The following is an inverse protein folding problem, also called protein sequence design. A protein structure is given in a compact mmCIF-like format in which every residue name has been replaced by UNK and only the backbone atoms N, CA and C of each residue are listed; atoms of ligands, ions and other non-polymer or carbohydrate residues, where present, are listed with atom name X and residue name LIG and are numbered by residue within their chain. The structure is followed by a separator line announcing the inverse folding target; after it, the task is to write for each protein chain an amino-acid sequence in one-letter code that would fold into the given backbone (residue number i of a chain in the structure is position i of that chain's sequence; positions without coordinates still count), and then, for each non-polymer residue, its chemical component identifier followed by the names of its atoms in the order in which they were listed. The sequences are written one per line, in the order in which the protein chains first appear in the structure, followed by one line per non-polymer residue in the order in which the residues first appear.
data_IF_143653973037
#
_entry.id   IF_143653973037
#
_cell.length_a   1.000
_cell.length_b   1.000
_cell.length_c   1.000
_cell.angle_alpha   90.00
_cell.angle_beta   90.00
_cell.angle_gamma   90.00
#
_symmetry.space_group_name_H-M   'P 1'
#
loop_
_entity.id
_entity.type
_entity.pdbx_description
1 polymer ?
#
# COMPACT_ATOMS: atom_id res chain seq x y z
N UNK A 1 -39.00 -3.42 12.74
CA UNK A 1 -38.23 -4.10 14.03
C UNK A 1 -36.45 -4.63 13.44
N UNK A 2 -36.06 -4.12 14.73
CA UNK A 2 -34.42 -4.62 14.88
C UNK A 2 -33.83 -5.70 15.85
N UNK A 3 -33.61 -6.78 15.08
CA UNK A 3 -33.14 -7.97 15.69
C UNK A 3 -31.73 -8.11 15.89
N UNK A 4 -31.01 -8.63 16.83
CA UNK A 4 -29.31 -8.72 16.63
C UNK A 4 -29.95 -10.61 16.69
N UNK A 5 -29.27 -11.66 15.81
CA UNK A 5 -28.87 -12.79 16.03
C UNK A 5 -27.82 -13.39 16.53
N UNK A 6 -27.55 -14.65 17.09
CA UNK A 6 -26.53 -15.01 17.74
C UNK A 6 -25.42 -15.15 16.89
N UNK A 7 -25.54 -15.55 15.59
CA UNK A 7 -24.53 -15.74 14.73
C UNK A 7 -24.55 -14.93 13.42
N UNK A 8 -23.43 -14.09 13.59
CA UNK A 8 -23.33 -12.87 12.74
C UNK A 8 -23.08 -13.61 11.19
N UNK A 9 -23.45 -14.41 10.57
CA UNK A 9 -23.43 -14.82 9.48
C UNK A 9 -24.16 -14.19 8.48
N UNK A 10 -24.53 -13.28 8.57
CA UNK A 10 -25.14 -12.04 7.70
C UNK A 10 -25.97 -11.29 8.26
N UNK A 11 -26.82 -10.03 7.64
CA UNK A 11 -27.88 -9.61 7.61
C UNK A 11 -28.65 -9.65 6.70
N UNK A 12 -29.59 -9.32 6.27
CA UNK A 12 -30.19 -8.78 5.17
C UNK A 12 -31.27 -7.63 5.46
N UNK A 13 -31.50 -6.58 4.54
CA UNK A 13 -32.38 -5.41 4.70
C UNK A 13 -33.27 -5.32 3.60
N UNK A 14 -34.80 -5.24 4.31
CA UNK A 14 -35.77 -5.48 3.46
C UNK A 14 -36.80 -3.76 3.10
N UNK A 15 -35.95 -3.73 1.83
CA UNK A 15 -37.04 -1.94 1.45
C UNK A 15 -38.07 -2.25 1.14
N UNK A 16 -38.91 -1.58 1.77
CA UNK A 16 -40.74 -1.44 1.73
C UNK A 16 -41.07 -0.76 0.54
N UNK A 17 -41.70 -1.22 -0.03
CA UNK A 17 -42.23 -0.24 -1.17
C UNK A 17 -41.55 -0.26 -2.81
N UNK A 18 -40.86 -1.26 -2.47
CA UNK A 18 -39.47 -1.02 -3.75
C UNK A 18 -40.44 -0.96 -5.04
N UNK A 19 -41.42 -1.77 -5.14
CA UNK A 19 -42.38 -1.69 -6.28
C UNK A 19 -44.06 -0.91 -6.25
N UNK A 20 -44.50 -0.39 -7.33
CA UNK A 20 -46.20 -0.13 -6.61
C UNK A 20 -46.80 -0.92 -6.34
N UNK A 21 -46.70 -2.74 -6.73
CA UNK A 21 -47.87 -3.61 -6.31
C UNK A 21 -47.26 -3.89 -4.83
N UNK A 22 -45.97 -3.67 -4.03
CA UNK A 22 -45.28 -4.16 -2.84
C UNK A 22 -47.20 -3.59 -1.48
N UNK A 23 -47.21 -5.02 -0.65
CA UNK A 23 -47.98 -4.39 0.15
C UNK A 23 -47.57 -3.36 1.19
N UNK A 24 -48.18 -2.29 1.50
CA UNK A 24 -47.53 -1.52 2.60
C UNK A 24 -48.39 -0.77 3.41
N UNK A 25 -47.92 -0.81 4.76
CA UNK A 25 -48.88 -0.66 6.20
C UNK A 25 -49.95 0.92 5.50
N UNK A 26 -50.95 0.47 6.09
CA UNK A 26 -51.57 1.41 5.99
C UNK A 26 -51.59 2.77 6.39
N UNK A 27 -51.24 3.80 5.70
CA UNK A 27 -50.82 5.24 6.27
C UNK A 27 -49.61 5.61 5.57
N UNK A 28 -48.66 4.52 5.34
CA UNK A 28 -47.38 4.66 4.65
C UNK A 28 -46.79 4.69 3.32
N UNK A 29 -47.94 4.45 2.79
CA UNK A 29 -47.83 4.67 1.39
C UNK A 29 -46.75 5.90 0.46
N UNK A 30 -47.10 6.97 0.93
CA UNK A 30 -45.81 8.05 0.77
C UNK A 30 -44.65 7.59 0.88
N UNK A 31 -44.23 6.97 1.98
CA UNK A 31 -42.67 6.77 2.26
C UNK A 31 -42.50 5.91 1.18
N UNK A 32 -43.07 5.28 0.81
CA UNK A 32 -42.32 4.35 -0.58
C UNK A 32 -41.72 4.22 -1.49
N UNK A 33 -40.63 3.31 -1.50
CA UNK A 33 -39.10 3.85 -1.94
C UNK A 33 -39.19 3.59 -3.62
N UNK A 34 -40.31 3.21 -4.22
CA UNK A 34 -40.89 3.32 -5.50
C UNK A 34 -40.67 5.05 -5.62
N UNK A 35 -41.59 5.36 -4.48
CA UNK A 35 -41.94 7.59 -4.48
C UNK A 35 -40.68 8.29 -4.40
N UNK A 36 -39.97 7.78 -3.76
CA UNK A 36 -38.73 8.50 -3.19
C UNK A 36 -38.03 8.94 -4.57
N UNK A 37 -37.47 10.27 -4.38
CA UNK A 37 -36.62 10.77 -4.98
C UNK A 37 -35.47 10.40 -5.99
N UNK A 38 -34.90 10.29 -7.03
CA UNK A 38 -33.43 9.58 -7.73
C UNK A 38 -32.58 9.64 -6.96
N UNK A 39 -32.34 10.88 -6.17
CA UNK A 39 -30.81 10.81 -5.32
C UNK A 39 -31.22 9.93 -3.62
N UNK A 40 -32.67 9.72 -3.26
CA UNK A 40 -32.68 9.20 -2.37
C UNK A 40 -32.68 7.62 -2.45
N UNK A 41 -33.09 6.97 -3.91
CA UNK A 41 -32.83 5.87 -4.23
C UNK A 41 -31.49 5.54 -4.41
N UNK A 42 -30.58 6.59 -4.76
CA UNK A 42 -29.41 6.44 -5.12
C UNK A 42 -28.37 5.79 -3.69
N UNK A 43 -28.72 6.94 -2.95
CA UNK A 43 -27.97 6.82 -1.17
C UNK A 43 -28.41 5.75 -0.69
N UNK A 44 -29.93 5.10 -0.55
CA UNK A 44 -30.56 3.90 -0.08
C UNK A 44 -29.32 2.64 -0.52
N UNK A 45 -29.35 2.46 -2.13
CA UNK A 45 -29.16 1.62 -2.32
C UNK A 45 -27.19 1.42 -2.84
N UNK A 46 -26.58 2.36 -2.79
CA UNK A 46 -25.27 2.88 -2.16
C UNK A 46 -24.29 2.87 -0.69
N UNK A 47 -25.47 2.78 0.18
CA UNK A 47 -24.55 2.98 1.23
C UNK A 47 -24.18 1.72 1.84
N UNK A 48 -24.59 0.55 1.23
CA UNK A 48 -24.23 -0.35 1.44
C UNK A 48 -22.34 -1.02 1.03
N UNK A 49 -22.51 -0.53 -0.31
CA UNK A 49 -21.20 -0.39 -0.75
C UNK A 49 -20.13 0.74 -0.59
N UNK A 50 -20.77 1.79 -0.10
CA UNK A 50 -20.04 2.73 0.39
C UNK A 50 -19.37 2.46 1.82
N UNK A 51 -20.16 1.94 2.61
CA UNK A 51 -19.93 1.15 4.08
C UNK A 51 -18.65 0.20 4.20
N UNK A 52 -18.88 -0.51 3.10
CA UNK A 52 -17.87 -1.38 2.83
C UNK A 52 -16.69 -0.95 2.42
N UNK A 53 -16.37 0.21 1.61
CA UNK A 53 -15.05 1.10 1.18
C UNK A 53 -14.76 2.01 2.69
N UNK A 54 -15.64 2.49 3.65
CA UNK A 54 -15.32 2.80 4.98
C UNK A 54 -14.50 1.71 5.83
N UNK A 55 -15.17 0.23 5.80
CA UNK A 55 -14.48 -0.70 6.76
C UNK A 55 -13.04 -1.25 5.90
N UNK A 56 -13.13 -1.57 4.46
CA UNK A 56 -11.64 -2.16 3.34
C UNK A 56 -10.88 -0.85 3.92
N UNK A 57 -11.03 0.44 4.36
CA UNK A 57 -10.60 1.81 4.88
C UNK A 57 -9.40 1.72 6.24
N UNK A 58 -10.43 1.45 6.55
CA UNK A 58 -10.06 1.14 8.39
C UNK A 58 -9.45 -0.26 8.53
N UNK A 59 -9.45 -2.03 8.04
CA UNK A 59 -8.79 -2.69 8.10
C UNK A 59 -7.28 -2.13 7.60
N UNK A 60 -7.37 -1.87 6.18
CA UNK A 60 -5.79 -0.97 6.06
C UNK A 60 -5.27 -0.51 6.97
N UNK A 61 -6.12 0.84 7.44
CA UNK A 61 -5.42 1.42 8.60
C UNK A 61 -4.59 0.72 9.45
N UNK A 62 -5.51 -0.27 9.87
CA UNK A 62 -4.83 -1.18 11.16
C UNK A 62 -3.95 -1.86 10.83
N UNK A 63 -3.78 -2.81 9.61
CA UNK A 63 -2.97 -3.41 8.98
C UNK A 63 -1.87 -2.47 8.80
N UNK A 64 -1.75 -1.28 8.44
CA UNK A 64 -0.44 -0.36 8.03
C UNK A 64 0.13 -0.11 9.48
N UNK A 65 -0.44 0.47 10.12
CA UNK A 65 -0.06 0.80 11.67
C UNK A 65 0.00 -0.28 12.52
N UNK A 66 -0.95 -1.31 12.60
CA UNK A 66 -0.61 -2.57 13.76
C UNK A 66 0.57 -3.33 13.49
N UNK A 67 0.21 -3.77 12.13
CA UNK A 67 0.99 -5.37 11.48
C UNK A 67 2.12 -5.02 10.89
N UNK A 68 2.22 -3.41 9.92
CA UNK A 68 3.49 -3.40 9.10
C UNK A 68 3.16 -3.54 7.72
N UNK A 69 4.02 -3.45 6.96
CA UNK A 69 4.31 -3.60 5.72
C UNK A 69 5.94 -4.71 5.45
N UNK A 70 5.86 -5.32 4.89
CA UNK A 70 7.01 -6.14 4.11
C UNK A 70 7.80 -4.86 3.08
N UNK A 71 8.75 -4.12 4.04
CA UNK A 71 9.88 -3.60 2.73
C UNK A 71 11.53 -3.70 3.33
N UNK A 72 12.25 -3.31 2.22
CA UNK A 72 13.39 -3.91 2.07
C UNK A 72 13.93 -2.39 3.10
N UNK A 73 14.41 -3.27 4.01
CA UNK A 73 15.30 -2.01 5.25
C UNK A 73 16.71 -1.53 4.87
N UNK A 74 16.76 -0.77 5.61
CA UNK A 74 18.32 -0.21 5.26
C UNK A 74 19.19 -0.95 5.77
N UNK A 75 19.12 -2.15 6.21
CA UNK A 75 20.03 -2.99 6.85
C UNK A 75 20.41 -3.95 6.09
N UNK A 76 21.93 -3.77 6.02
CA UNK A 76 22.59 -4.73 5.18
C UNK A 76 22.82 -6.48 5.88
N UNK A 77 21.94 -7.28 4.86
CA UNK A 77 21.75 -8.67 5.42
C UNK A 77 23.05 -9.50 4.28
N UNK A 78 23.80 -8.72 3.18
CA UNK A 78 24.83 -9.70 2.64
C UNK A 78 25.68 -8.93 1.69
N UNK A 79 27.26 -8.75 2.11
CA UNK A 79 28.23 -8.23 1.34
C UNK A 79 28.66 -9.74 -0.01
N UNK A 80 28.53 -8.61 -0.88
CA UNK A 80 29.00 -9.64 -1.95
C UNK A 80 30.48 -9.76 -2.66
N UNK A 81 30.90 -11.16 -2.78
CA UNK A 81 32.55 -10.66 -2.26
C UNK A 81 32.76 -10.32 -3.34
N UNK A 82 34.51 -9.47 -3.55
CA UNK A 82 34.79 -9.00 -4.24
C UNK A 82 34.10 -7.58 -4.54
N UNK A 83 33.19 -7.09 -3.75
CA UNK A 83 32.42 -6.23 -4.22
C UNK A 83 33.04 -4.81 -3.58
N UNK A 84 32.41 -3.56 -3.81
CA UNK A 84 32.78 -2.08 -3.12
C UNK A 84 32.41 -1.96 -1.82
N UNK A 85 31.47 -2.53 -1.68
CA UNK A 85 31.24 -2.35 -0.16
C UNK A 85 31.78 -3.31 0.80
N UNK A 86 32.55 -4.39 0.30
CA UNK A 86 33.49 -5.35 0.61
C UNK A 86 35.01 -4.44 1.02
N UNK A 87 35.15 -3.77 -0.11
CA UNK A 87 36.92 -3.58 -0.51
C UNK A 87 36.00 -2.03 0.63
N UNK A 88 35.34 -1.10 0.62
CA UNK A 88 34.94 -0.37 1.92
C UNK A 88 34.90 -0.92 3.17
N UNK A 89 34.67 -1.81 3.31
CA UNK A 89 34.65 -2.62 5.34
C UNK A 89 33.42 -2.55 5.74
N UNK A 90 32.27 -2.25 4.96
CA UNK A 90 30.72 -2.64 5.07
C UNK A 90 30.34 -4.25 5.52
N UNK A 91 30.29 -4.16 6.25
CA UNK A 91 29.78 -5.29 7.55
C UNK A 91 28.14 -5.64 7.28
N UNK A 92 27.70 -6.79 7.38
CA UNK A 92 26.50 -7.49 7.57
C UNK A 92 25.80 -7.04 9.19
N UNK A 93 24.59 -6.53 9.05
CA UNK A 93 24.24 -5.71 10.51
C UNK A 93 24.41 -4.56 10.40
N UNK A 94 24.89 -3.84 9.39
CA UNK A 94 25.19 -2.24 9.24
C UNK A 94 23.92 -1.43 8.60
N UNK A 95 23.48 -0.45 9.51
CA UNK A 95 22.27 0.15 8.62
C UNK A 95 22.71 1.22 8.30
N UNK A 96 22.25 1.35 7.15
CA UNK A 96 22.62 2.63 6.45
C UNK A 96 21.45 3.66 6.92
N UNK A 97 22.18 4.95 7.26
CA UNK A 97 21.44 6.41 7.63
C UNK A 97 21.31 7.07 6.79
N UNK A 98 22.87 7.48 5.95
CA UNK A 98 22.71 8.77 5.52
C UNK A 98 23.77 7.63 4.06
N UNK A 99 23.66 8.69 3.01
CA UNK A 99 24.14 8.73 1.27
C UNK A 99 24.35 9.76 1.13
N UNK A 100 25.71 10.29 1.53
CA UNK A 100 26.26 12.10 0.62
C UNK A 100 25.63 13.06 1.55
N UNK A 101 25.41 12.50 3.31
CA UNK A 101 24.67 13.33 4.45
C UNK A 101 23.31 13.21 4.08
N UNK A 102 22.56 12.88 3.11
CA UNK A 102 21.37 12.76 3.15
C UNK A 102 20.55 11.75 3.94
N UNK A 103 19.83 11.81 4.53
CA UNK A 103 19.13 10.82 5.77
C UNK A 103 18.37 10.00 5.15
N UNK A 104 18.85 8.67 4.99
CA UNK A 104 17.83 7.61 4.15
C UNK A 104 16.64 7.20 4.61
N UNK A 105 15.30 7.18 4.20
CA UNK A 105 14.00 7.22 4.73
C UNK A 105 13.31 6.39 3.84
N UNK A 106 13.89 5.98 2.87
CA UNK A 106 13.17 4.70 1.95
C UNK A 106 13.96 4.51 1.34
N UNK A 107 14.60 2.96 1.32
CA UNK A 107 16.02 2.31 0.92
C UNK A 107 15.56 2.24 -0.95
N UNK A 108 14.26 1.95 -1.31
CA UNK A 108 14.42 2.42 -2.43
C UNK A 108 14.55 3.55 -2.98
N UNK A 109 14.17 4.68 -2.90
CA UNK A 109 14.75 6.05 -3.11
C UNK A 109 16.13 6.01 -3.10
N UNK A 110 16.49 5.48 -2.15
CA UNK A 110 18.47 6.15 -1.53
C UNK A 110 18.83 5.07 -2.27
N UNK A 111 18.53 3.73 -3.00
CA UNK A 111 19.54 3.37 -3.76
C UNK A 111 19.44 3.66 -5.26
N UNK A 112 18.42 5.00 -5.50
CA UNK A 112 18.59 5.57 -6.81
C UNK A 112 20.10 6.23 -6.57
N UNK A 113 20.15 6.84 -5.59
CA UNK A 113 21.64 7.87 -5.22
C UNK A 113 22.67 6.65 -5.30
N UNK A 114 23.32 5.68 -5.38
CA UNK A 114 23.96 5.01 -5.84
C UNK A 114 24.43 4.68 -7.33
N UNK A 115 23.06 3.78 -7.95
CA UNK A 115 22.72 3.99 -9.26
C UNK A 115 23.47 5.31 -9.97
N UNK A 116 22.76 6.68 -9.53
CA UNK A 116 23.13 7.79 -10.05
C UNK A 116 24.30 8.48 -10.18
N UNK A 117 25.19 7.76 -9.06
CA UNK A 117 26.72 7.99 -9.09
C UNK A 117 28.00 8.26 -9.59
N UNK A 118 27.03 7.31 -10.73
CA UNK A 118 27.83 7.30 -12.00
C UNK A 118 29.60 7.03 -11.89
N UNK A 119 29.92 5.94 -10.50
CA UNK A 119 31.06 5.29 -10.34
C UNK A 119 31.49 6.32 -9.19
N UNK A 120 31.17 7.63 -9.32
CA UNK A 120 31.79 8.24 -7.68
C UNK A 120 31.50 7.61 -6.69
N UNK A 121 32.73 8.30 -5.56
CA UNK A 121 32.63 7.96 -4.60
C UNK A 121 31.76 8.34 -3.74
N UNK A 122 31.16 8.05 -2.96
CA UNK A 122 29.67 7.73 -1.77
C UNK A 122 30.47 7.93 -0.62
N UNK A 123 29.94 8.95 0.73
CA UNK A 123 29.74 9.06 1.69
C UNK A 123 28.86 8.65 2.13
N UNK A 124 28.89 7.39 3.14
CA UNK A 124 28.09 6.25 3.58
C UNK A 124 27.68 6.46 5.18
N UNK A 125 26.95 6.70 5.65
CA UNK A 125 27.06 6.87 7.31
C UNK A 125 25.98 5.70 7.81
N UNK A 126 26.94 4.76 8.48
CA UNK A 126 26.31 3.48 8.96
C UNK A 126 26.40 3.68 10.36
N UNK A 127 25.40 2.65 10.97
CA UNK A 127 25.17 2.76 12.20
C UNK A 127 25.65 0.86 12.49
N UNK A 128 26.72 0.59 13.07
CA UNK A 128 27.16 -0.61 13.34
C UNK A 128 27.69 -0.89 15.16
N UNK A 129 26.59 -1.58 15.23
CA UNK A 129 26.31 -1.71 16.80
C UNK A 129 26.39 -0.85 17.89
N UNK A 130 25.56 -0.04 17.09
CA UNK A 130 24.94 1.32 18.32
C UNK A 130 25.87 2.46 18.15
N UNK A 131 27.05 2.21 17.28
CA UNK A 131 27.79 3.30 17.06
C UNK A 131 27.87 4.10 15.26
N UNK A 132 27.74 5.26 15.13
CA UNK A 132 27.69 5.46 14.08
C UNK A 132 29.05 5.94 13.37
N UNK A 133 28.85 5.57 12.27
CA UNK A 133 30.17 5.30 11.53
C UNK A 133 30.73 6.11 10.32
N UNK A 134 31.74 6.58 9.87
CA UNK A 134 31.22 6.46 8.11
C UNK A 134 32.23 6.21 7.45
N UNK A 135 31.69 5.90 6.19
CA UNK A 135 32.62 4.90 5.29
C UNK A 135 32.53 5.70 3.78
N UNK A 136 33.68 5.52 2.83
CA UNK A 136 33.43 5.95 1.57
C UNK A 136 33.26 4.62 1.05
N UNK A 137 32.59 4.44 -0.33
CA UNK A 137 32.57 3.65 -0.88
C UNK A 137 32.56 3.97 -2.29
N UNK A 138 33.25 3.53 -3.24
CA UNK A 138 33.33 3.70 -4.91
C UNK A 138 32.16 2.35 -5.35
N UNK A 139 31.27 3.00 -6.00
CA UNK A 139 30.20 1.96 -6.90
C UNK A 139 31.19 1.36 -8.40
N UNK A 140 30.88 -0.11 -8.43
CA UNK A 140 31.39 -0.48 -9.45
C UNK A 140 29.87 -0.43 -10.81
N UNK A 141 30.47 -0.43 -12.05
CA UNK A 141 29.43 -0.55 -13.06
C UNK A 141 29.37 -2.50 -13.02
N UNK A 142 28.29 -2.97 -12.55
CA UNK A 142 28.01 -4.48 -12.83
C UNK A 142 26.83 -4.46 -13.97
N UNK A 143 26.96 -5.56 -14.55
CA UNK A 143 26.11 -5.91 -15.22
C UNK A 143 25.49 -6.79 -14.31
N UNK A 144 23.92 -6.91 -14.90
CA UNK A 144 22.82 -7.27 -13.54
C UNK A 144 21.88 -7.62 -14.55
N UNK A 145 21.69 -8.86 -15.01
CA UNK A 145 20.73 -9.60 -16.35
C UNK A 145 20.82 -9.03 -17.61
N UNK A 146 21.35 -8.43 -18.29
CA UNK A 146 22.11 -7.55 -19.48
C UNK A 146 21.91 -5.92 -19.20
N UNK A 147 21.42 -5.77 -18.25
CA UNK A 147 21.71 -4.26 -17.46
C UNK A 147 22.69 -3.74 -16.74
N UNK A 148 23.76 -3.22 -17.22
CA UNK A 148 24.95 -2.41 -16.72
C UNK A 148 24.33 -0.94 -15.53
N UNK A 149 24.99 -1.54 -14.12
CA UNK A 149 24.64 -0.41 -13.11
C UNK A 149 25.23 -0.49 -12.27
N UNK A 150 25.76 0.86 -11.60
CA UNK A 150 26.75 1.13 -10.48
C UNK A 150 26.12 0.02 -9.40
N UNK A 151 26.72 -0.54 -8.81
CA UNK A 151 26.12 -0.99 -7.37
C UNK A 151 27.24 -1.19 -6.33
N UNK A 152 26.84 -1.12 -4.97
CA UNK A 152 28.04 -1.43 -3.99
C UNK A 152 28.07 -2.64 -3.72
N UNK A 153 26.98 -3.29 -4.45
CA UNK A 153 27.54 -4.72 -3.48
C UNK A 153 26.90 -5.57 -2.16
N UNK A 154 26.04 -5.09 -2.32
CA UNK A 154 25.23 -5.38 -1.03
C UNK A 154 23.83 -5.48 -0.95
N UNK A 155 23.63 -6.53 -0.49
CA UNK A 155 22.06 -7.12 -0.54
C UNK A 155 21.53 -7.10 1.18
N UNK A 156 20.21 -6.32 1.15
CA UNK A 156 19.72 -5.32 2.56
C UNK A 156 18.63 -7.03 2.51
N UNK A 157 17.89 -6.66 3.87
CA UNK A 157 17.01 -7.54 4.36
C UNK A 157 15.62 -7.02 4.12
N UNK A 158 14.20 -7.66 4.18
CA UNK A 158 13.41 -7.62 4.43
C UNK A 158 12.81 -7.81 5.49
N UNK A 159 12.14 -6.25 5.89
CA UNK A 159 11.58 -7.38 7.25
C UNK A 159 9.91 -6.09 7.59
N UNK A 160 9.18 -6.52 7.91
CA UNK A 160 7.87 -5.48 8.48
C UNK A 160 8.26 -4.16 9.23
N UNK A 161 7.74 -3.48 8.68
CA UNK A 161 7.88 -2.36 9.02
C UNK A 161 6.37 -1.31 9.32
N UNK A 162 6.35 -0.65 10.36
CA UNK A 162 4.56 -0.38 10.83
C UNK A 162 4.95 1.13 9.89
N UNK A 163 4.13 1.47 9.80
CA UNK A 163 4.15 2.88 9.29
C UNK A 163 3.48 3.98 10.48
N UNK A 164 3.60 5.13 10.30
CA UNK A 164 3.27 5.98 11.40
C UNK A 164 1.63 6.39 11.32
N UNK A 165 0.58 7.00 12.07
CA UNK A 165 -0.24 7.02 11.39
C UNK A 165 -0.85 7.92 10.68
N UNK A 166 -0.26 9.16 10.59
CA UNK A 166 -0.43 9.79 9.03
C UNK A 166 -0.01 9.34 8.08
N UNK A 167 1.28 8.58 7.69
CA UNK A 167 1.66 7.45 6.64
C UNK A 167 0.82 6.50 6.38
N UNK A 168 0.38 5.55 7.56
CA UNK A 168 -0.82 4.41 7.41
C UNK A 168 -2.14 5.17 6.45
N UNK A 169 -2.72 5.95 6.85
CA UNK A 169 -3.95 6.53 6.46
C UNK A 169 -4.03 6.93 5.51
N UNK A 170 -2.70 7.80 4.53
CA UNK A 170 -2.10 8.29 3.44
C UNK A 170 -2.02 6.85 2.59
N UNK A 171 -1.72 5.73 3.33
CA UNK A 171 -1.26 4.90 2.50
C UNK A 171 -2.58 4.04 2.25
N UNK A 172 -3.24 3.92 3.34
CA UNK A 172 -4.92 3.18 3.25
C UNK A 172 -5.59 3.76 2.06
N UNK A 173 -5.80 5.49 2.49
CA UNK A 173 -6.06 6.13 0.83
C UNK A 173 -6.22 5.87 -0.55
N UNK A 174 -4.85 5.72 -0.33
CA UNK A 174 -3.75 5.54 -2.14
C UNK A 174 -4.34 3.77 -2.63
N UNK A 175 -4.29 2.96 -1.79
CA UNK A 175 -4.88 1.29 -1.73
C UNK A 175 -5.96 1.81 -2.36
N UNK A 176 -7.20 2.25 -1.61
CA UNK A 176 -8.70 2.12 -1.62
C UNK A 176 -8.62 2.82 -2.83
N UNK A 177 -8.11 4.28 -3.12
CA UNK A 177 -8.48 4.56 -4.12
C UNK A 177 -8.19 3.84 -5.69
N UNK A 178 -7.12 3.45 -5.30
CA UNK A 178 -5.84 2.48 -6.54
C UNK A 178 -7.12 1.93 -6.85
N UNK A 179 -7.76 0.43 -5.76
CA UNK A 179 -8.68 -0.33 -6.38
C UNK A 179 -9.94 0.10 -6.43
N UNK A 180 -10.52 1.06 -6.14
CA UNK A 180 -11.79 1.57 -6.99
C UNK A 180 -12.00 2.07 -8.29
N UNK A 181 -10.46 2.78 -8.51
CA UNK A 181 -10.41 3.44 -9.90
C UNK A 181 -10.01 1.61 -11.37
N UNK A 182 -9.70 1.00 -10.43
CA UNK A 182 -9.29 -0.48 -10.88
C UNK A 182 -10.20 -1.05 -11.21
N UNK A 183 -11.64 -1.40 -10.31
CA UNK A 183 -12.56 -1.61 -10.35
C UNK A 183 -13.61 -1.19 -11.43
N UNK A 184 -13.64 0.30 -11.25
CA UNK A 184 -14.58 0.81 -12.05
C UNK A 184 -13.53 1.16 -13.65
N UNK A 185 -12.56 0.91 -14.25
CA UNK A 185 -12.39 0.68 -15.03
C UNK A 185 -12.19 -1.02 -15.76
N UNK A 186 -12.23 -1.80 -14.83
CA UNK A 186 -12.19 -3.23 -15.34
C UNK A 186 -14.30 -3.46 -15.85
N UNK A 187 -14.94 -2.47 -14.86
CA UNK A 187 -16.15 -2.56 -15.37
C UNK A 187 -16.46 -2.08 -16.94
N UNK A 188 -15.81 -0.94 -17.00
CA UNK A 188 -16.22 0.11 -18.38
C UNK A 188 -15.78 -0.87 -19.50
N UNK A 189 -14.69 -1.77 -19.44
CA UNK A 189 -14.45 -3.24 -19.99
C UNK A 189 -15.25 -3.78 -20.22
N UNK A 190 -15.95 -4.03 -19.78
CA UNK A 190 -17.05 -5.47 -19.77
C UNK A 190 -17.75 -5.27 -20.95
N UNK A 191 -18.35 -4.65 -21.25
CA UNK A 191 -18.95 -4.40 -22.36
C UNK A 191 -18.07 -4.73 -24.17
N UNK A 192 -16.75 -4.93 -24.30
CA UNK A 192 -15.73 -4.72 -24.96
C UNK A 192 -15.39 -6.70 -24.86
N UNK A 193 -15.67 -7.49 -24.05
CA UNK A 193 -15.34 -8.36 -23.73
C UNK A 193 -16.71 -9.44 -24.08
N UNK A 194 -17.79 -9.06 -23.76
CA UNK A 194 -19.20 -10.30 -24.04
C UNK A 194 -19.33 -9.80 -25.91
N UNK A 195 -18.66 -11.35 -26.45
CA UNK A 195 -19.16 -11.77 -27.74
C UNK A 195 -20.63 -10.99 -27.96
N UNK A 196 -21.20 -10.59 -29.13
CA UNK A 196 -22.50 -10.51 -29.29
C UNK A 196 -22.78 -11.86 -29.92
N UNK A 197 -23.86 -11.99 -28.58
CA UNK A 197 -24.67 -13.49 -28.96
C UNK A 197 -25.56 -13.21 -30.18
#
# INVERSE_FOLDING_TARGET
EFGVKAIPAGGYCRIEGMSPNDAMPEGEEDRAFYKASSGKKLIVLGAGSFLHFVLGYLLLFVLFAGVGTNQVLPIIGEVVSNSAAQSAGIQVGDEVTSINGVEVTTWYKDVEAIRNSQGKELTLGLLRDGESITITATPRLTDIDGTERYVLGIVNITGLKRSGVIESASNSFKVTKSFLSESVKSLAKLPEKIPAL
#
